data_IF_239280750191
#
_entry.id   IF_239280750191
#
_cell.length_a   1.000
_cell.length_b   1.000
_cell.length_c   1.000
_cell.angle_alpha   90.00
_cell.angle_beta   90.00
_cell.angle_gamma   90.00
#
_symmetry.space_group_name_H-M   'P 1'
#
loop_
_entity.id
_entity.type
_entity.pdbx_description
1 polymer ?
#
# COMPACT_ATOMS: atom_id res chain seq x y z
N UNK A 1 2.75 2.18 31.14
CA UNK A 1 1.70 2.50 30.43
C UNK A 1 0.92 2.02 29.77
N UNK A 2 -0.09 1.55 29.41
CA UNK A 2 -0.55 0.72 28.32
C UNK A 2 -0.21 1.73 26.89
N UNK A 3 -0.42 0.73 25.67
CA UNK A 3 -0.37 1.43 24.38
C UNK A 3 -0.98 1.78 23.85
N UNK A 4 -1.80 1.27 24.44
CA UNK A 4 -3.72 2.17 23.74
C UNK A 4 -3.93 3.47 24.55
N UNK A 5 -3.33 3.93 25.41
CA UNK A 5 -3.50 5.33 26.50
C UNK A 5 -2.79 6.02 25.83
N UNK A 6 -1.31 5.46 25.65
CA UNK A 6 -0.58 6.53 25.04
C UNK A 6 -0.69 6.70 23.56
N UNK A 7 -1.96 5.73 23.00
CA UNK A 7 -2.22 6.31 21.47
C UNK A 7 -3.17 7.33 21.19
N UNK A 8 -4.48 7.10 22.16
CA UNK A 8 -4.97 7.79 22.68
C UNK A 8 -4.60 9.28 23.30
N UNK A 9 -3.80 9.49 23.61
CA UNK A 9 -3.36 10.59 24.33
C UNK A 9 -2.57 11.15 23.24
N UNK A 10 -2.02 10.28 22.44
CA UNK A 10 -1.04 11.03 21.19
C UNK A 10 -1.81 11.79 20.49
N UNK A 11 -3.29 11.24 20.01
CA UNK A 11 -3.84 11.97 19.03
C UNK A 11 -4.94 12.96 19.64
N UNK A 12 -5.37 12.96 21.04
CA UNK A 12 -5.85 14.25 21.76
C UNK A 12 -5.24 15.34 22.19
N UNK A 13 -3.76 15.49 22.17
CA UNK A 13 -3.12 16.50 22.90
C UNK A 13 -3.44 17.46 21.64
N UNK A 14 -3.44 18.74 21.77
CA UNK A 14 -3.60 20.01 21.27
C UNK A 14 -2.30 20.39 20.89
N UNK A 15 -2.49 20.92 19.36
CA UNK A 15 -3.50 20.83 18.15
C UNK A 15 -3.94 19.32 17.81
N UNK A 16 -5.36 18.65 18.17
CA UNK A 16 -5.92 17.62 18.01
C UNK A 16 -5.96 17.00 16.59
N UNK A 17 -5.64 15.94 16.14
CA UNK A 17 -5.21 15.39 15.00
C UNK A 17 -3.94 15.07 14.72
N UNK A 18 -3.31 15.43 14.05
CA UNK A 18 -1.73 15.12 13.05
C UNK A 18 -1.58 15.56 12.10
N UNK A 19 -2.21 16.77 11.48
CA UNK A 19 -2.35 17.87 10.36
C UNK A 19 -2.53 18.90 10.55
N UNK A 20 -1.90 19.76 10.25
CA UNK A 20 -2.26 21.51 10.32
C UNK A 20 -2.20 21.96 9.06
N UNK A 21 -2.82 23.20 8.35
CA UNK A 21 -2.59 23.45 7.24
C UNK A 21 -1.73 25.08 7.73
N UNK A 22 -0.70 24.90 6.82
CA UNK A 22 -0.07 26.50 7.33
C UNK A 22 0.07 27.31 5.87
N UNK A 23 -0.03 28.47 5.67
CA UNK A 23 1.03 29.42 5.49
C UNK A 23 2.55 29.24 4.84
N UNK A 24 2.62 29.41 3.49
CA UNK A 24 3.71 29.56 2.68
C UNK A 24 4.83 30.59 2.78
N UNK A 25 3.46 31.60 2.78
CA UNK A 25 4.10 32.98 2.40
C UNK A 25 3.08 33.84 3.39
N UNK A 26 4.48 34.97 3.36
CA UNK A 26 3.79 36.03 4.38
C UNK A 26 2.41 36.48 4.21
N UNK A 27 1.77 36.68 5.02
CA UNK A 27 0.44 37.55 5.15
C UNK A 27 0.52 38.63 6.18
N UNK A 28 1.38 39.21 6.29
CA UNK A 28 0.82 40.26 7.80
C UNK A 28 1.21 41.88 7.38
N UNK A 29 1.31 42.07 6.11
CA UNK A 29 1.39 43.39 5.72
C UNK A 29 0.25 43.52 4.56
N UNK A 30 -0.18 45.02 4.28
CA UNK A 30 -0.98 44.93 3.16
C UNK A 30 -0.37 44.80 2.33
N UNK A 31 0.64 44.87 1.67
CA UNK A 31 1.47 44.67 0.46
C UNK A 31 1.11 42.99 0.38
N UNK A 32 1.33 42.13 1.21
CA UNK A 32 1.39 40.74 1.27
C UNK A 32 -0.03 40.25 0.87
N UNK A 33 -0.95 40.67 1.90
CA UNK A 33 -2.56 40.80 1.69
C UNK A 33 -3.11 41.27 -0.06
N UNK A 34 -2.63 42.12 -0.44
CA UNK A 34 -2.64 42.32 -1.95
C UNK A 34 -2.16 41.02 -3.30
N UNK A 35 -1.14 40.32 -2.36
CA UNK A 35 -0.79 39.99 -3.57
C UNK A 35 -1.01 37.97 -2.96
N UNK A 36 -1.05 37.73 -1.44
CA UNK A 36 -2.03 36.78 -1.31
C UNK A 36 -3.32 36.34 -1.79
N UNK A 37 -3.86 37.55 -1.68
CA UNK A 37 -5.42 37.64 -2.05
C UNK A 37 -5.78 38.71 -3.29
N UNK A 38 -6.69 39.36 -3.48
CA UNK A 38 -7.42 40.37 -4.11
C UNK A 38 -6.18 41.77 -4.19
N UNK A 39 -6.32 42.22 -4.97
CA UNK A 39 -6.22 42.32 -6.23
C UNK A 39 -5.03 41.26 -7.15
N UNK A 40 -4.09 41.03 -6.62
CA UNK A 40 -2.74 40.55 -6.86
C UNK A 40 -3.07 38.72 -7.50
N UNK A 41 -3.94 38.01 -6.57
CA UNK A 41 -4.52 36.83 -7.12
C UNK A 41 -4.90 36.57 -8.42
N UNK A 42 -5.75 37.32 -9.00
CA UNK A 42 -6.14 37.66 -10.08
C UNK A 42 -4.76 36.99 -11.25
N UNK A 43 -3.95 37.71 -11.12
CA UNK A 43 -2.65 37.61 -12.07
C UNK A 43 -2.40 36.18 -12.30
N UNK A 44 -2.46 35.27 -11.33
CA UNK A 44 -1.91 33.66 -11.73
C UNK A 44 -3.35 33.55 -12.19
N UNK A 45 -4.30 33.27 -11.73
CA UNK A 45 -5.03 32.78 -12.50
C UNK A 45 -5.30 33.25 -13.86
N UNK A 46 -5.36 34.23 -13.76
CA UNK A 46 -5.81 34.78 -15.43
C UNK A 46 -4.31 34.17 -16.81
N UNK A 47 -3.04 33.95 -15.90
CA UNK A 47 -1.93 33.19 -16.70
C UNK A 47 -2.19 31.38 -16.61
N UNK A 48 -2.97 30.89 -15.42
CA UNK A 48 -2.74 29.58 -15.74
C UNK A 48 -4.46 29.51 -16.75
N UNK A 49 -5.34 30.32 -16.64
CA UNK A 49 -6.30 30.38 -17.46
C UNK A 49 -6.31 30.02 -19.02
N UNK A 50 -4.89 31.07 -19.62
CA UNK A 50 -4.33 30.88 -21.06
C UNK A 50 -3.09 29.58 -20.95
N UNK A 51 -2.57 29.08 -19.92
CA UNK A 51 -1.50 28.30 -19.79
C UNK A 51 -2.23 27.28 -18.67
N UNK A 52 -2.73 26.33 -19.01
CA UNK A 52 -3.17 25.63 -18.01
C UNK A 52 -2.30 24.90 -16.73
N UNK A 53 -0.93 24.17 -17.47
CA UNK A 53 0.19 23.62 -17.20
C UNK A 53 0.90 24.73 -15.80
N UNK A 54 0.82 26.41 -15.92
CA UNK A 54 1.49 27.16 -15.12
C UNK A 54 0.69 26.83 -13.70
N UNK A 55 -0.24 25.84 -13.68
CA UNK A 55 -0.59 25.54 -12.45
C UNK A 55 0.23 25.10 -11.63
N UNK A 56 1.47 24.35 -12.11
CA UNK A 56 2.18 23.58 -11.31
C UNK A 56 3.09 25.03 -11.17
N UNK A 57 3.06 25.90 -11.52
CA UNK A 57 4.51 27.11 -11.33
C UNK A 57 4.09 27.70 -9.59
N UNK A 58 2.58 28.16 -10.26
CA UNK A 58 1.91 29.34 -9.44
C UNK A 58 0.78 28.68 -8.29
N UNK A 59 0.79 27.51 -8.16
CA UNK A 59 -0.49 26.36 -7.02
C UNK A 59 0.90 25.78 -5.96
N UNK A 60 0.41 24.74 -5.24
CA UNK A 60 0.76 23.75 -4.70
C UNK A 60 0.47 22.38 -5.21
N UNK A 61 -0.35 22.30 -6.59
CA UNK A 61 -0.58 21.16 -6.87
C UNK A 61 0.73 20.32 -7.29
N UNK A 62 1.88 20.83 -7.43
CA UNK A 62 3.29 20.28 -8.05
C UNK A 62 3.57 19.46 -6.43
N UNK A 63 2.92 19.71 -5.72
CA UNK A 63 3.63 18.92 -4.64
C UNK A 63 2.89 18.54 -3.17
N UNK A 64 1.41 18.49 -3.98
CA UNK A 64 0.07 18.11 -3.32
C UNK A 64 -0.53 16.57 -3.61
N UNK A 65 -0.46 15.88 -2.60
CA UNK A 65 -1.01 14.38 -2.96
C UNK A 65 -2.35 14.28 -2.23
N UNK A 66 -3.75 13.42 -3.10
CA UNK A 66 -4.93 13.26 -2.33
C UNK A 66 -4.92 11.56 -1.70
N UNK A 67 -4.37 11.87 -0.50
CA UNK A 67 -4.78 10.59 0.60
C UNK A 67 -6.61 10.25 0.42
N UNK A 68 -6.55 9.49 -0.26
CA UNK A 68 -8.13 9.12 -0.63
C UNK A 68 -8.92 7.50 -0.08
N UNK A 69 -9.53 7.51 0.92
CA UNK A 69 -10.19 5.93 1.85
C UNK A 69 -11.42 6.54 1.25
N UNK A 70 -12.59 5.36 1.62
CA UNK A 70 -13.89 5.15 1.84
C UNK A 70 -14.09 4.69 2.74
N UNK A 71 -12.79 3.78 3.65
CA UNK A 71 -12.45 3.18 5.01
C UNK A 71 -13.29 1.95 4.88
N UNK A 72 -13.55 0.94 3.56
CA UNK A 72 -13.67 0.00 3.63
C UNK A 72 -13.07 -1.31 3.76
N UNK A 73 -11.70 -1.09 4.26
CA UNK A 73 -10.90 -2.02 4.28
C UNK A 73 -9.59 -1.55 5.10
N UNK A 74 -9.55 -0.63 6.63
CA UNK A 74 -9.15 -0.18 7.26
C UNK A 74 -7.93 -1.45 7.98
N UNK A 75 -6.59 -1.00 7.53
CA UNK A 75 -6.10 -1.59 8.21
C UNK A 75 -6.49 -3.50 8.52
N UNK A 76 -6.40 -3.91 9.40
CA UNK A 76 -6.95 -5.50 10.10
C UNK A 76 -8.19 -5.44 10.35
N UNK A 77 -8.98 -4.33 10.58
CA UNK A 77 -10.43 -3.72 11.24
C UNK A 77 -11.28 -3.97 10.01
N UNK A 78 -11.20 -3.58 8.75
CA UNK A 78 -12.19 -3.91 7.91
C UNK A 78 -12.31 -2.64 7.66
N UNK A 79 -14.17 -3.14 7.14
CA UNK A 79 -15.15 -2.07 7.03
C UNK A 79 -15.75 -1.32 8.02
N UNK A 80 -14.73 -0.08 8.93
CA UNK A 80 -15.35 1.04 9.80
C UNK A 80 -15.80 2.38 9.53
N UNK A 81 -15.86 2.40 7.89
CA UNK A 81 -15.98 3.85 7.65
C UNK A 81 -15.41 4.76 7.97
N UNK A 82 -15.89 5.73 6.70
CA UNK A 82 -14.90 7.08 6.64
C UNK A 82 -14.36 7.98 7.73
N UNK A 83 -14.98 7.98 8.78
CA UNK A 83 -14.53 8.86 9.79
C UNK A 83 -13.67 8.07 10.84
N UNK A 84 -13.94 6.68 11.14
CA UNK A 84 -13.01 5.81 11.49
C UNK A 84 -11.64 5.83 10.55
N UNK A 85 -12.12 6.01 9.87
CA UNK A 85 -10.62 5.91 9.14
C UNK A 85 -9.65 6.98 9.38
N UNK A 86 -10.62 8.30 9.42
CA UNK A 86 -9.73 9.16 9.40
C UNK A 86 -7.93 9.42 10.34
N UNK A 87 -7.91 8.88 11.48
CA UNK A 87 -6.29 8.69 11.78
C UNK A 87 -5.64 7.97 11.09
N UNK A 88 -6.05 7.26 10.44
CA UNK A 88 -5.22 6.18 9.34
C UNK A 88 -4.71 7.27 8.20
N UNK A 89 -5.63 7.89 7.86
CA UNK A 89 -4.85 8.62 6.51
C UNK A 89 -4.45 10.54 6.83
N UNK A 90 -4.48 10.92 8.07
CA UNK A 90 -3.87 11.80 8.80
C UNK A 90 -2.41 11.25 9.09
N UNK A 91 -2.38 9.62 9.26
CA UNK A 91 -1.36 8.92 9.36
C UNK A 91 -0.35 9.34 8.15
N UNK A 92 -1.12 8.61 7.07
CA UNK A 92 -0.25 8.55 5.81
C UNK A 92 0.21 10.20 5.20
N UNK A 93 -0.66 10.87 5.52
CA UNK A 93 0.23 12.50 5.43
C UNK A 93 1.33 12.83 6.33
N UNK A 94 1.17 12.56 7.16
CA UNK A 94 2.71 12.57 8.48
C UNK A 94 3.68 11.95 7.51
N UNK A 95 3.47 10.75 7.21
CA UNK A 95 4.70 10.26 6.45
C UNK A 95 4.95 10.75 5.30
N UNK A 96 4.46 10.95 4.29
CA UNK A 96 4.29 11.74 3.45
C UNK A 96 5.23 13.05 3.27
N UNK A 97 4.48 13.74 4.16
CA UNK A 97 5.29 15.13 4.94
C UNK A 97 6.95 14.89 5.52
N UNK A 98 6.68 13.57 5.94
CA UNK A 98 8.32 13.80 6.72
C UNK A 98 9.51 12.90 6.69
N UNK A 99 8.93 11.75 5.04
CA UNK A 99 9.69 11.38 4.37
C UNK A 99 9.85 11.79 3.22
N UNK A 100 9.32 12.53 2.78
CA UNK A 100 9.09 13.21 1.00
C UNK A 100 9.04 14.18 0.98
N UNK A 101 8.83 15.04 1.99
CA UNK A 101 8.62 16.77 1.80
C UNK A 101 7.07 17.07 0.86
N UNK A 102 6.22 15.72 0.82
CA UNK A 102 4.75 15.92 0.04
C UNK A 102 3.98 16.54 1.20
N UNK A 103 3.37 17.51 0.17
CA UNK A 103 2.08 17.40 1.53
C UNK A 103 0.56 17.23 0.87
N UNK A 104 -0.30 16.61 1.83
CA UNK A 104 -1.17 15.85 1.63
C UNK A 104 -2.40 16.35 1.92
N UNK A 105 -3.55 16.17 1.89
CA UNK A 105 -4.96 16.52 2.04
C UNK A 105 -5.43 14.91 2.34
N UNK A 106 -5.53 14.67 3.17
CA UNK A 106 -7.05 12.84 3.65
C UNK A 106 -7.95 13.84 3.41
N UNK A 107 -8.57 12.89 2.46
CA UNK A 107 -9.98 12.50 1.84
C UNK A 107 -10.81 11.66 1.89
N UNK A 108 -11.62 11.34 3.37
CA UNK A 108 -12.16 10.28 3.40
C UNK A 108 -13.79 10.56 3.34
N UNK A 109 -14.45 9.43 1.80
CA UNK A 109 -15.19 9.92 1.00
C UNK A 109 -16.18 9.05 1.49
N UNK A 110 -17.36 9.46 2.28
CA UNK A 110 -18.65 8.60 2.56
C UNK A 110 -19.35 8.16 1.20
N UNK A 111 -18.73 7.25 0.59
CA UNK A 111 -18.92 6.36 -0.79
C UNK A 111 -18.69 5.23 -0.73
N UNK A 112 -19.90 4.27 -0.60
CA UNK A 112 -20.23 2.83 -0.57
C UNK A 112 -19.50 2.47 -2.09
N UNK A 113 -19.87 2.58 -3.36
CA UNK A 113 -20.20 2.61 -4.29
C UNK A 113 -19.10 3.31 -5.23
N UNK A 114 -18.22 1.98 -5.81
CA UNK A 114 -17.09 2.68 -6.19
C UNK A 114 -17.18 3.99 -7.74
N UNK A 115 -18.23 3.51 -8.22
CA UNK A 115 -17.94 4.89 -9.32
C UNK A 115 -18.19 6.24 -8.48
N UNK A 116 -18.79 6.49 -7.62
CA UNK A 116 -18.91 7.69 -6.58
C UNK A 116 -17.51 7.74 -6.42
N UNK A 117 -16.67 7.03 -5.64
CA UNK A 117 -14.65 7.04 -5.46
C UNK A 117 -14.53 7.69 -6.44
N UNK A 118 -14.55 7.00 -7.59
CA UNK A 118 -13.89 7.43 -8.85
C UNK A 118 -14.56 8.93 -9.88
N UNK A 119 -15.76 9.12 -9.41
CA UNK A 119 -16.40 10.16 -9.94
C UNK A 119 -15.67 11.53 -8.98
N UNK A 120 -15.38 11.21 -7.75
CA UNK A 120 -15.21 12.20 -6.75
C UNK A 120 -13.89 12.47 -6.90
N UNK A 121 -12.69 11.16 -7.32
CA UNK A 121 -11.66 11.80 -7.86
C UNK A 121 -10.98 12.08 -9.30
N UNK A 122 -11.94 11.91 -9.85
CA UNK A 122 -11.86 12.74 -10.96
C UNK A 122 -12.39 14.29 -11.04
N UNK A 123 -13.31 14.51 -10.19
CA UNK A 123 -13.79 15.83 -9.75
C UNK A 123 -11.97 16.55 -9.18
N UNK A 124 -11.58 16.30 -8.16
CA UNK A 124 -10.60 16.99 -7.42
C UNK A 124 -9.54 16.57 -8.23
N UNK A 125 -9.07 15.90 -9.03
CA UNK A 125 -7.89 15.96 -9.73
C UNK A 125 -7.31 17.53 -9.99
N UNK A 126 -7.73 18.00 -10.62
CA UNK A 126 -7.61 19.64 -10.87
C UNK A 126 -6.48 20.54 -9.64
N UNK A 127 -6.81 20.06 -8.38
CA UNK A 127 -6.18 20.10 -7.23
C UNK A 127 -5.17 19.68 -6.98
N UNK A 128 -4.77 17.81 -7.17
CA UNK A 128 -3.30 17.24 -6.66
C UNK A 128 -2.63 17.03 -7.57
N UNK A 129 -1.60 16.97 -6.96
CA UNK A 129 -0.36 16.63 -8.23
C UNK A 129 -0.19 14.96 -8.43
N UNK A 130 -0.74 14.06 -7.57
CA UNK A 130 -0.76 12.68 -7.42
C UNK A 130 -2.04 12.26 -6.69
N UNK A 131 -2.86 10.90 -7.06
CA UNK A 131 -3.74 10.50 -5.79
C UNK A 131 -3.35 8.96 -5.51
N UNK A 132 -3.30 8.83 -3.80
CA UNK A 132 -2.93 7.69 -2.84
C UNK A 132 -3.73 6.80 -2.16
N UNK A 133 -4.62 6.05 -3.65
CA UNK A 133 -5.50 5.41 -2.65
C UNK A 133 -4.93 4.31 -1.73
N UNK A 134 -5.90 4.26 -0.87
CA UNK A 134 -6.20 4.03 0.46
C UNK A 134 -6.74 3.18 0.81
N UNK A 135 -6.94 1.62 2.12
CA UNK A 135 -7.79 1.28 2.46
C UNK A 135 -9.62 0.66 2.01
N UNK A 136 -9.24 0.82 1.01
CA UNK A 136 -10.18 0.47 -0.17
C UNK A 136 -10.43 -1.42 -0.17
N UNK A 137 -11.52 -1.89 0.21
CA UNK A 137 -11.84 -2.93 -0.32
C UNK A 137 -11.86 -3.85 -1.44
N UNK A 138 -10.89 -4.98 -1.50
CA UNK A 138 -11.45 -5.76 -2.95
C UNK A 138 -12.38 -6.44 -3.23
N UNK A 139 -12.85 -6.54 -4.29
CA UNK A 139 -12.23 -6.33 -5.12
C UNK A 139 -12.61 -4.83 -5.79
N UNK A 140 -13.33 -4.16 -5.01
CA UNK A 140 -13.60 -2.74 -6.04
C UNK A 140 -12.36 -1.68 -5.86
N UNK A 141 -11.28 -1.88 -5.36
CA UNK A 141 -10.27 -1.39 -5.16
C UNK A 141 -9.70 -1.45 -6.50
N UNK A 142 -9.42 -2.69 -7.32
CA UNK A 142 -8.95 -2.95 -8.57
C UNK A 142 -9.79 -1.86 -9.54
N UNK A 143 -11.03 -1.97 -9.55
CA UNK A 143 -12.27 -1.04 -10.27
C UNK A 143 -11.40 0.05 -10.56
N UNK A 144 -11.69 0.65 -9.00
CA UNK A 144 -11.46 2.22 -8.80
C UNK A 144 -9.81 2.79 -9.22
N UNK A 145 -8.95 1.82 -8.79
CA UNK A 145 -7.46 1.70 -9.75
C UNK A 145 -7.07 2.35 -11.09
N UNK A 146 -7.99 0.64 -12.06
CA UNK A 146 -7.79 0.94 -12.94
C UNK A 146 -8.60 1.50 -14.29
N UNK A 147 -9.63 2.13 -13.74
CA UNK A 147 -10.28 3.11 -13.87
C UNK A 147 -9.89 4.97 -14.51
N UNK A 148 -8.84 5.15 -12.65
CA UNK A 148 -8.66 6.16 -12.27
C UNK A 148 -7.18 5.97 -13.13
N UNK A 149 -6.46 5.36 -13.09
CA UNK A 149 -5.22 5.49 -14.10
C UNK A 149 -5.78 5.74 -15.56
N UNK A 150 -6.64 5.21 -16.30
CA UNK A 150 -7.23 5.31 -17.54
C UNK A 150 -7.39 6.62 -17.60
N UNK A 151 -8.47 7.41 -16.65
CA UNK A 151 -8.96 8.58 -17.03
C UNK A 151 -8.06 10.19 -17.01
N UNK A 152 -7.10 9.67 -15.65
CA UNK A 152 -6.01 11.18 -15.00
C UNK A 152 -5.21 11.29 -15.63
N UNK A 153 -4.45 12.77 -15.91
CA UNK A 153 -3.03 12.41 -16.18
C UNK A 153 -2.10 12.82 -15.02
N UNK A 154 -3.19 12.63 -14.00
CA UNK A 154 -1.94 12.31 -12.45
C UNK A 154 -1.49 11.18 -12.23
N UNK A 155 -0.41 10.78 -11.70
CA UNK A 155 -0.36 9.45 -11.21
C UNK A 155 -1.16 9.35 -10.07
N UNK A 156 -1.50 8.32 -10.51
CA UNK A 156 -3.04 7.18 -9.26
C UNK A 156 -1.93 6.06 -8.22
N UNK A 157 -2.33 5.59 -7.70
CA UNK A 157 -0.96 4.59 -6.77
C UNK A 157 -1.90 4.35 -5.75
N UNK A 158 -2.19 2.66 -5.36
CA UNK A 158 -3.14 2.52 -4.32
C UNK A 158 -2.20 1.77 -3.60
N UNK A 159 -1.47 2.13 -2.65
CA UNK A 159 -0.50 1.92 -1.28
C UNK A 159 -0.85 0.57 -0.88
N UNK A 160 -2.05 -0.24 -0.60
CA UNK A 160 -1.73 -1.40 0.45
C UNK A 160 -1.37 -2.34 -0.72
N UNK A 161 -1.73 -2.14 -2.40
CA UNK A 161 -1.39 -3.27 -3.30
C UNK A 161 -0.13 -2.85 -3.82
N UNK A 162 0.31 -1.79 -4.30
CA UNK A 162 1.74 -1.43 -5.04
C UNK A 162 2.88 -1.37 -3.77
N UNK A 163 2.19 -0.53 -3.05
CA UNK A 163 3.42 -0.40 -1.86
C UNK A 163 4.28 -1.33 -1.41
N UNK A 164 2.68 -2.04 -1.12
CA UNK A 164 3.05 -3.87 -0.62
C UNK A 164 3.70 -4.21 -0.78
N UNK A 165 4.06 -4.88 -2.42
CA UNK A 165 4.63 -5.57 -3.44
C UNK A 165 6.00 -5.25 -3.58
N UNK A 166 5.88 -3.27 -3.35
CA UNK A 166 7.50 -3.15 -3.92
C UNK A 166 8.36 -3.75 -2.73
N UNK A 167 7.54 -3.09 -1.61
CA UNK A 167 8.54 -3.42 -0.28
C UNK A 167 8.94 -4.95 -0.49
N UNK A 168 7.87 -5.78 -0.51
CA UNK A 168 7.93 -7.27 0.14
C UNK A 168 9.18 -7.94 -1.33
N UNK A 169 8.91 -7.07 -2.32
CA UNK A 169 9.54 -7.89 -3.46
C UNK A 169 11.41 -7.22 -3.17
N UNK A 170 11.36 -6.03 -2.36
CA UNK A 170 12.81 -5.45 -2.27
C UNK A 170 13.16 -6.68 -1.00
N UNK A 171 12.59 -6.93 -0.08
CA UNK A 171 12.83 -7.59 1.28
C UNK A 171 12.84 -9.47 0.66
N UNK A 172 11.98 -9.98 -0.45
CA UNK A 172 12.21 -11.09 -0.91
C UNK A 172 14.14 -10.68 -1.81
N UNK A 173 13.99 -9.98 -2.48
CA UNK A 173 15.57 -9.80 -3.21
C UNK A 173 16.32 -10.32 -2.26
N UNK A 174 16.75 -9.31 -1.23
CA UNK A 174 17.51 -9.25 -0.50
C UNK A 174 17.55 -10.77 0.54
N UNK A 175 16.08 -11.16 0.74
CA UNK A 175 16.24 -13.23 1.39
C UNK A 175 16.66 -13.61 0.52
N UNK A 176 16.82 -13.92 -0.92
CA UNK A 176 17.10 -14.59 -1.53
C UNK A 176 18.58 -14.81 -1.74
N UNK A 177 19.37 -13.73 -1.84
CA UNK A 177 20.82 -13.47 -1.70
C UNK A 177 21.28 -14.40 -0.88
N UNK A 178 21.02 -13.73 0.20
CA UNK A 178 21.07 -14.15 1.50
C UNK A 178 20.91 -15.55 1.59
N UNK A 179 20.06 -16.11 1.22
CA UNK A 179 19.72 -18.10 0.99
C UNK A 179 20.46 -18.35 -0.35
N UNK A 180 20.62 -18.18 -1.25
CA UNK A 180 21.43 -18.25 -2.38
C UNK A 180 20.86 -19.56 -3.06
N UNK A 181 19.39 -19.15 -2.88
CA UNK A 181 18.66 -20.26 -3.72
C UNK A 181 18.20 -19.50 -5.12
N UNK A 182 17.99 -20.53 -5.89
CA UNK A 182 17.18 -20.31 -7.23
C UNK A 182 16.33 -19.74 -7.38
N UNK A 183 15.95 -18.42 -7.37
CA UNK A 183 14.19 -17.89 -7.59
C UNK A 183 13.33 -18.60 -8.36
N UNK A 184 14.23 -19.57 -9.69
CA UNK A 184 12.87 -20.36 -10.60
C UNK A 184 12.55 -21.28 -9.92
N UNK A 185 13.23 -22.30 -9.04
CA UNK A 185 13.10 -23.41 -8.24
C UNK A 185 12.25 -23.13 -7.31
N UNK A 186 12.03 -22.04 -6.83
CA UNK A 186 11.52 -21.69 -5.27
C UNK A 186 9.90 -22.08 -5.49
N UNK A 187 9.16 -22.80 -4.60
CA UNK A 187 8.06 -22.66 -3.97
C UNK A 187 7.15 -21.73 -3.12
N UNK A 188 6.44 -20.61 -3.69
CA UNK A 188 6.26 -19.63 -2.88
C UNK A 188 4.75 -20.03 -2.29
N UNK A 189 4.34 -19.77 -1.03
CA UNK A 189 2.91 -19.77 -0.78
C UNK A 189 2.23 -18.43 -0.29
N UNK A 190 1.35 -17.49 -0.70
CA UNK A 190 0.83 -16.45 -0.21
C UNK A 190 -0.54 -16.90 0.54
N UNK A 191 -0.59 -16.08 1.38
CA UNK A 191 -1.87 -16.38 2.43
C UNK A 191 -2.32 -14.64 2.61
N UNK A 192 -4.02 -14.96 1.85
CA UNK A 192 -4.38 -13.78 1.30
C UNK A 192 -4.92 -13.66 -0.31
N UNK A 193 -5.79 -13.34 -0.13
CA UNK A 193 -6.62 -13.12 -1.99
C UNK A 193 -7.12 -12.30 -1.90
N UNK A 194 -6.68 -11.31 -1.62
CA UNK A 194 -7.58 -9.76 -1.98
C UNK A 194 -6.14 -9.25 -2.07
N UNK A 195 -5.87 -7.49 -2.10
CA UNK A 195 -5.39 -6.88 -3.12
C UNK A 195 -3.76 -6.93 -3.11
N UNK A 196 -3.45 -6.47 -1.80
CA UNK A 196 -2.05 -7.17 -1.46
C UNK A 196 -1.16 -8.41 -2.32
N UNK A 197 -2.12 -9.37 -1.56
CA UNK A 197 -1.41 -10.72 -1.83
C UNK A 197 -1.35 -11.01 -3.48
N UNK A 198 -2.38 -10.10 -4.45
CA UNK A 198 -2.30 -10.50 -5.97
C UNK A 198 -1.38 -9.53 -6.35
N UNK A 199 -0.92 -8.48 -5.88
CA UNK A 199 -0.08 -7.47 -5.92
C UNK A 199 1.50 -7.67 -5.61
N UNK A 200 1.73 -8.18 -4.92
CA UNK A 200 2.67 -9.39 -4.17
C UNK A 200 3.37 -10.35 -5.35
N UNK A 201 2.16 -10.61 -5.56
CA UNK A 201 2.21 -12.25 -6.43
C UNK A 201 3.08 -11.87 -7.49
N UNK A 202 1.92 -11.27 -8.43
CA UNK A 202 2.53 -10.07 -9.73
C UNK A 202 3.71 -10.44 -9.69
N UNK A 203 4.47 -8.96 -8.54
CA UNK A 203 5.76 -8.42 -8.12
C UNK A 203 6.88 -9.63 -8.01
N UNK A 204 6.60 -10.65 -7.63
CA UNK A 204 7.41 -12.33 -7.14
C UNK A 204 7.66 -12.77 -8.72
N UNK A 205 6.17 -12.83 -9.50
CA UNK A 205 6.20 -13.62 -10.76
C UNK A 205 7.10 -12.51 -12.44
N UNK A 206 7.30 -11.28 -12.19
CA UNK A 206 7.89 -10.44 -12.61
C UNK A 206 9.69 -10.51 -12.14
N UNK A 207 10.04 -11.47 -11.06
CA UNK A 207 10.81 -11.41 -10.17
C UNK A 207 11.95 -12.66 -10.97
N UNK A 208 11.26 -13.32 -11.38
CA UNK A 208 11.70 -14.78 -12.16
C UNK A 208 10.89 -16.23 -10.94
N UNK A 209 9.66 -15.92 -10.03
CA UNK A 209 8.97 -16.78 -9.48
C UNK A 209 8.53 -17.70 -10.57
N UNK A 210 8.74 -18.62 -11.18
CA UNK A 210 7.61 -19.78 -11.87
C UNK A 210 5.97 -19.72 -11.47
N UNK A 211 5.20 -19.69 -12.14
CA UNK A 211 3.78 -19.61 -11.98
C UNK A 211 3.35 -20.68 -11.37
N UNK A 212 4.05 -21.97 -11.81
CA UNK A 212 3.20 -23.54 -11.32
C UNK A 212 4.35 -23.65 -9.99
N UNK A 213 5.12 -22.83 -9.51
CA UNK A 213 5.30 -22.99 -8.26
C UNK A 213 4.80 -21.54 -7.14
N UNK A 214 3.88 -21.21 -7.81
CA UNK A 214 2.81 -20.12 -7.08
C UNK A 214 1.87 -20.52 -6.36
N UNK A 215 1.67 -20.49 -5.04
CA UNK A 215 -0.11 -21.01 -4.38
C UNK A 215 0.04 -19.83 -3.85
N UNK A 216 -1.62 -19.61 -4.18
CA UNK A 216 -2.69 -18.88 -2.77
C UNK A 216 -3.57 -18.82 -2.37
N UNK A 217 -3.76 -18.88 -1.46
CA UNK A 217 -4.35 -19.02 -0.17
C UNK A 217 -5.49 -18.11 0.04
N UNK A 218 -6.53 -18.29 0.13
CA UNK A 218 -7.66 -16.89 0.84
C UNK A 218 -8.75 -18.01 2.02
N UNK A 219 -9.47 -17.49 2.44
CA UNK A 219 -10.24 -17.69 3.46
C UNK A 219 -11.00 -18.60 3.39
N UNK A 220 -10.84 -19.21 2.21
CA UNK A 220 -11.57 -20.85 1.83
C UNK A 220 -10.71 -21.82 1.46
N UNK A 221 -9.54 -21.45 1.77
CA UNK A 221 -8.28 -22.55 1.35
C UNK A 221 -7.86 -22.09 -0.29
N UNK A 222 -6.36 -23.24 -0.67
CA UNK A 222 -5.78 -22.62 -2.13
C UNK A 222 -7.10 -22.22 -3.16
N UNK A 223 -6.11 -21.14 -3.65
CA UNK A 223 -6.76 -20.41 -5.02
C UNK A 223 -6.92 -21.38 -6.36
N UNK A 224 -7.46 -22.58 -6.62
CA UNK A 224 -7.62 -23.31 -7.73
C UNK A 224 -8.31 -23.46 -8.23
N UNK A 225 -8.02 -24.23 -9.80
CA UNK A 225 -8.32 -24.27 -11.14
C UNK A 225 -10.11 -25.19 -10.87
N UNK A 226 -11.17 -24.63 -11.19
CA UNK A 226 -12.34 -24.83 -11.07
C UNK A 226 -13.28 -24.87 -9.74
N UNK A 227 -12.05 -24.00 -8.61
CA UNK A 227 -12.72 -23.86 -7.15
C UNK A 227 -13.92 -22.73 -7.54
N UNK A 228 -15.20 -23.27 -6.99
CA UNK A 228 -16.80 -22.02 -7.26
C UNK A 228 -16.53 -20.84 -6.30
N UNK A 229 -16.31 -21.36 -5.18
CA UNK A 229 -16.59 -20.62 -3.82
C UNK A 229 -15.64 -19.29 -3.74
N UNK A 230 -15.92 -18.09 -3.84
CA UNK A 230 -15.34 -16.99 -3.54
C UNK A 230 -14.15 -16.28 -4.41
N UNK A 231 -14.16 -16.83 -6.01
CA UNK A 231 -13.68 -16.51 -6.94
C UNK A 231 -14.06 -15.45 -7.45
N UNK A 232 -12.89 -14.38 -8.15
CA UNK A 232 -13.44 -13.37 -9.12
C UNK A 232 -12.40 -13.20 -10.13
N UNK A 233 -12.65 -12.88 -11.00
CA UNK A 233 -11.43 -12.69 -12.22
C UNK A 233 -10.38 -12.47 -11.95
N UNK A 234 -10.17 -11.79 -10.75
CA UNK A 234 -8.60 -11.65 -10.58
C UNK A 234 -7.64 -12.71 -10.00
N UNK A 235 -8.74 -13.42 -8.68
CA UNK A 235 -7.99 -14.70 -8.38
C UNK A 235 -7.79 -15.75 -9.63
N UNK A 236 -8.99 -15.76 -10.44
CA UNK A 236 -8.76 -16.96 -11.99
C UNK A 236 -7.17 -17.09 -12.07
N UNK A 237 -6.97 -15.75 -12.22
CA UNK A 237 -5.36 -15.74 -12.47
C UNK A 237 -4.59 -16.52 -11.95
N UNK A 238 -4.82 -16.59 -10.59
CA UNK A 238 -3.55 -17.23 -9.47
C UNK A 238 -4.48 -18.54 -9.02
N UNK A 239 -5.26 -19.35 -9.95
CA UNK A 239 -5.69 -20.47 -9.34
C UNK A 239 -4.59 -21.56 -9.53
N UNK A 240 -4.36 -22.34 -8.88
CA UNK A 240 -3.26 -23.41 -8.92
C UNK A 240 -3.98 -24.51 -9.75
N UNK A 241 -3.01 -25.40 -10.58
CA UNK A 241 -3.52 -26.88 -11.15
C UNK A 241 -2.75 -28.29 -9.62
N UNK A 242 -2.16 -27.43 -8.65
CA UNK A 242 -1.45 -28.30 -7.85
C UNK A 242 -3.11 -29.10 -6.55
N UNK A 243 -2.26 -30.11 -6.36
CA UNK A 243 -3.20 -30.66 -5.40
C UNK A 243 -3.78 -30.37 -4.32
N UNK A 244 -2.93 -29.42 -3.34
CA UNK A 244 -2.93 -28.60 -1.91
C UNK A 244 -4.51 -28.31 -2.33
N UNK A 245 -4.84 -28.22 -0.75
CA UNK A 245 -6.35 -27.34 -0.80
C UNK A 245 -6.10 -26.67 0.83
N UNK A 246 -5.24 -26.95 1.40
CA UNK A 246 -5.13 -26.11 2.58
C UNK A 246 -3.60 -25.28 2.77
N UNK A 247 -3.65 -23.86 3.04
CA UNK A 247 -2.49 -23.57 3.48
C UNK A 247 -1.32 -24.53 4.26
N UNK A 248 -2.14 -25.49 4.95
CA UNK A 248 -1.00 -26.21 5.66
C UNK A 248 -0.47 -27.58 4.01
N UNK A 249 -1.40 -27.57 3.49
CA UNK A 249 -0.79 -28.18 2.39
C UNK A 249 0.26 -27.55 1.37
N UNK A 250 -0.03 -26.32 1.15
CA UNK A 250 0.47 -25.38 0.66
C UNK A 250 2.43 -24.98 1.20
N UNK A 251 2.04 -25.00 2.20
CA UNK A 251 3.33 -25.06 3.42
C UNK A 251 4.25 -26.32 3.45
N UNK A 252 3.76 -27.23 3.00
CA UNK A 252 4.85 -28.13 2.85
C UNK A 252 5.93 -27.81 1.82
N UNK A 253 7.36 -28.22 2.46
CA UNK A 253 8.28 -27.46 1.20
C UNK A 253 8.30 -26.74 0.92
N UNK A 254 7.21 -25.60 1.17
CA UNK A 254 7.58 -24.12 0.65
C UNK A 254 8.81 -23.15 0.90
N UNK A 255 9.64 -22.93 0.09
CA UNK A 255 10.68 -22.20 0.40
C UNK A 255 10.69 -20.67 0.78
N UNK A 256 9.41 -20.04 0.52
CA UNK A 256 8.91 -18.45 1.42
C UNK A 256 7.05 -18.63 1.56
N UNK A 257 6.91 -17.97 2.24
CA UNK A 257 5.71 -18.17 2.67
C UNK A 257 5.60 -16.25 3.10
N UNK A 258 4.33 -15.75 2.35
CA UNK A 258 3.97 -14.14 2.44
C UNK A 258 2.72 -14.27 2.55
N UNK A 259 2.52 -13.91 4.00
CA UNK A 259 1.37 -13.64 4.76
C UNK A 259 1.15 -12.18 4.69
N UNK A 260 -0.22 -11.63 4.11
CA UNK A 260 -1.13 -10.31 4.14
C UNK A 260 -2.23 -11.04 4.46
N UNK A 261 -2.41 -11.38 5.37
CA UNK A 261 -4.11 -12.20 5.79
C UNK A 261 -4.24 -11.38 7.27
N UNK A 262 -4.65 -12.65 8.06
CA UNK A 262 -5.08 -12.66 9.57
C UNK A 262 -4.43 -12.95 10.34
N UNK A 263 -4.60 -12.59 11.51
CA UNK A 263 -3.71 -12.80 12.73
C UNK A 263 -4.10 -14.51 12.72
N UNK A 264 -3.00 -15.31 13.98
CA UNK A 264 -3.13 -16.70 14.05
C UNK A 264 -3.59 -17.30 12.73
N UNK A 265 -3.35 -17.37 11.65
CA UNK A 265 -3.47 -18.48 10.53
C UNK A 265 -2.01 -19.10 10.22
N UNK A 266 -1.51 -19.39 10.71
CA UNK A 266 0.03 -19.48 10.67
C UNK A 266 0.07 -20.41 11.95
N UNK A 267 0.30 -21.62 11.82
CA UNK A 267 0.97 -22.80 13.41
C UNK A 267 1.91 -22.68 13.23
N UNK A 268 3.42 -23.04 14.33
CA UNK A 268 4.77 -23.59 14.30
C UNK A 268 4.57 -24.90 13.33
N UNK A 269 3.50 -26.01 13.68
CA UNK A 269 3.46 -27.15 12.34
C UNK A 269 3.86 -26.63 11.00
N UNK A 270 3.10 -26.11 10.81
CA UNK A 270 3.23 -25.60 9.41
C UNK A 270 4.24 -25.08 8.58
N UNK A 271 5.06 -24.22 9.56
CA UNK A 271 6.82 -23.77 9.70
C UNK A 271 7.12 -24.56 9.29
N UNK A 272 7.43 -25.58 10.53
CA UNK A 272 7.90 -26.34 10.45
C UNK A 272 7.98 -27.64 9.09
N UNK A 273 6.90 -27.61 8.63
CA UNK A 273 7.38 -28.32 7.12
C UNK A 273 7.43 -27.41 6.41
N UNK A 274 7.85 -26.25 5.82
CA UNK A 274 8.23 -25.90 4.51
C UNK A 274 9.88 -26.61 4.53
N UNK A 275 10.35 -25.74 3.55
CA UNK A 275 11.85 -26.15 3.35
C UNK A 275 12.81 -26.04 3.54
N UNK A 276 14.00 -26.31 3.80
CA UNK A 276 15.62 -25.46 5.00
C UNK A 276 15.88 -24.26 4.47
N UNK A 277 16.15 -23.54 5.38
CA UNK A 277 16.40 -21.66 5.37
C UNK A 277 15.27 -21.04 4.47
N UNK A 278 13.33 -21.24 5.23
CA UNK A 278 12.90 -21.08 4.79
C UNK A 278 12.53 -19.38 4.47
N UNK A 279 12.28 -18.21 3.96
CA UNK A 279 11.36 -16.99 3.87
C UNK A 279 10.24 -16.86 4.59
N UNK A 280 10.02 -16.19 5.70
CA UNK A 280 8.73 -15.96 6.11
C UNK A 280 8.43 -14.86 6.45
N UNK A 281 7.53 -14.08 5.90
CA UNK A 281 6.78 -12.83 6.03
C UNK A 281 5.24 -12.82 6.27
N UNK A 282 5.64 -12.32 7.78
CA UNK A 282 4.18 -12.53 8.38
C UNK A 282 3.92 -10.95 8.36
N UNK A 283 2.79 -10.22 7.81
CA UNK A 283 2.93 -8.64 7.51
C UNK A 283 1.22 -8.65 7.77
N UNK A 284 0.53 -9.19 8.37
CA UNK A 284 -0.89 -8.72 8.55
C UNK A 284 -0.88 -7.65 9.69
N UNK A 285 -1.46 -6.75 9.92
CA UNK A 285 -1.70 -5.83 10.58
C UNK A 285 -2.83 -5.69 11.84
N UNK A 286 -2.81 -5.19 13.03
CA UNK A 286 -1.91 -4.95 14.10
C UNK A 286 -0.85 -6.19 14.40
N UNK A 287 -2.04 -7.55 14.23
CA UNK A 287 -1.16 -8.58 14.31
C UNK A 287 -0.55 -9.52 13.35
N UNK A 288 0.18 -10.25 13.35
CA UNK A 288 1.00 -10.98 12.35
C UNK A 288 0.30 -12.36 12.42
N UNK A 289 0.31 -12.81 11.16
CA UNK A 289 -0.35 -14.42 10.93
C UNK A 289 0.65 -15.08 11.54
N UNK A 290 1.69 -15.06 12.73
CA UNK A 290 1.99 -15.77 13.39
C UNK A 290 3.73 -15.03 13.75
N UNK A 291 3.75 -14.76 15.22
CA UNK A 291 4.35 -14.18 15.90
C UNK A 291 5.96 -14.84 15.77
N UNK A 292 7.42 -13.69 14.84
CA UNK A 292 8.71 -14.23 15.16
C UNK A 292 9.08 -15.54 16.27
N UNK A 293 8.47 -15.05 17.72
CA UNK A 293 8.75 -16.02 18.41
C UNK A 293 8.68 -17.60 18.50
N UNK A 294 6.96 -17.75 18.10
CA UNK A 294 6.83 -18.92 17.51
C UNK A 294 7.33 -19.70 16.48
N UNK A 295 7.74 -18.83 15.41
CA UNK A 295 8.70 -18.98 14.36
C UNK A 295 10.54 -19.48 14.94
N UNK A 296 10.70 -18.99 15.83
CA UNK A 296 12.12 -19.15 16.83
C UNK A 296 12.42 -20.45 16.97
N UNK A 297 10.73 -20.80 17.72
CA UNK A 297 10.72 -22.16 18.37
C UNK A 297 10.84 -23.53 17.56
N UNK A 298 10.81 -23.07 16.44
CA UNK A 298 10.27 -24.35 15.68
C UNK A 298 11.59 -24.59 14.17
N UNK A 299 12.27 -23.18 13.61
CA UNK A 299 12.56 -23.22 12.86
C UNK A 299 14.14 -21.86 13.21
N UNK A 300 15.37 -22.17 13.69
CA UNK A 300 16.18 -21.15 13.67
C UNK A 300 16.82 -20.68 11.94
N UNK A 301 17.00 -21.36 11.77
CA UNK A 301 17.22 -21.27 9.60
C UNK A 301 16.28 -20.12 8.74
N UNK A 302 15.26 -19.87 9.69
CA UNK A 302 14.17 -18.96 8.98
C UNK A 302 14.80 -17.42 8.57
N UNK A 303 14.56 -17.09 7.67
CA UNK A 303 14.60 -15.22 7.39
C UNK A 303 13.24 -14.72 7.66
N UNK A 304 12.92 -13.91 8.90
CA UNK A 304 11.84 -13.38 9.04
C UNK A 304 11.47 -12.01 9.02
N UNK A 305 10.37 -11.93 9.10
CA UNK A 305 10.35 -10.27 8.43
C UNK A 305 8.41 -10.27 8.54
N UNK A 306 8.21 -8.65 9.15
CA UNK A 306 6.75 -8.22 9.64
C UNK A 306 6.38 -6.88 9.45
N UNK A 307 4.81 -6.70 9.60
CA UNK A 307 5.12 -5.50 8.70
C UNK A 307 5.38 -4.34 10.51
N UNK A 308 5.71 -5.24 11.71
CA UNK A 308 5.75 -3.98 12.85
C UNK A 308 7.24 -3.65 13.04
N UNK A 309 7.44 -2.15 13.43
CA UNK A 309 8.40 -1.80 13.99
C UNK A 309 9.17 -1.67 14.88
N UNK A 310 8.76 -2.92 15.82
CA UNK A 310 9.07 -3.20 17.11
C UNK A 310 9.94 -4.58 16.74
N UNK A 311 9.84 -5.17 15.56
CA UNK A 311 10.84 -6.67 15.54
C UNK A 311 11.83 -6.15 14.42
N UNK A 312 12.46 -6.92 14.31
CA UNK A 312 13.55 -6.59 12.69
C UNK A 312 12.80 -7.31 11.50
N UNK A 313 13.84 -6.81 10.45
CA UNK A 313 13.12 -6.86 8.66
C UNK A 313 12.02 -6.35 8.88
N UNK A 314 11.66 -5.00 9.13
CA UNK A 314 10.10 -4.40 9.25
C UNK A 314 10.11 -4.26 7.69
N UNK A 315 8.97 -4.54 7.26
CA UNK A 315 8.82 -4.63 5.82
C UNK A 315 7.30 -3.99 5.77
N UNK A 316 7.37 -2.47 5.55
CA UNK A 316 6.59 -1.55 5.63
C UNK A 316 6.08 -0.71 3.88
N UNK A 317 5.01 -0.18 3.75
CA UNK A 317 4.95 0.46 2.79
C UNK A 317 4.88 1.51 2.85
N UNK A 318 5.95 2.28 4.14
CA UNK A 318 6.24 3.20 4.10
C UNK A 318 7.50 4.24 3.83
N UNK A 319 8.28 2.63 3.63
CA UNK A 319 9.71 2.55 2.80
C UNK A 319 9.42 2.37 1.32
N UNK A 320 8.34 2.81 0.72
CA UNK A 320 7.69 2.87 -0.69
C UNK A 320 7.11 4.05 -0.70
N UNK A 321 5.76 4.05 -0.42
CA UNK A 321 4.73 5.48 -1.24
C UNK A 321 5.24 7.04 -1.10
N UNK A 322 6.03 7.28 -0.42
CA UNK A 322 6.51 8.77 -0.22
C UNK A 322 7.17 9.26 -1.25
N UNK A 323 8.76 7.99 -1.28
CA UNK A 323 9.49 8.17 -2.16
C UNK A 323 9.20 7.76 -3.75
N UNK A 324 7.95 6.87 -3.81
CA UNK A 324 7.36 6.41 -5.15
C UNK A 324 6.85 7.85 -5.96
N UNK A 325 6.54 8.51 -5.08
CA UNK A 325 5.68 9.77 -4.89
C UNK A 325 6.20 10.78 -5.54
N UNK A 326 7.50 10.72 -4.76
CA UNK A 326 8.44 11.49 -4.99
C UNK A 326 9.30 11.77 -5.98
N UNK A 327 9.40 10.99 -6.39
CA UNK A 327 10.37 10.85 -8.14
C UNK A 327 8.97 10.90 -9.03
N UNK A 328 7.76 10.30 -8.78
CA UNK A 328 6.98 10.90 -9.82
C UNK A 328 6.18 11.84 -10.16
N UNK A 329 6.25 12.59 -8.44
CA UNK A 329 5.77 14.21 -8.34
C UNK A 329 6.97 15.03 -9.34
N UNK A 330 8.22 14.84 -8.99
CA UNK A 330 9.12 15.78 -9.66
C UNK A 330 9.50 15.48 -10.66
N UNK A 331 9.36 14.55 -11.88
CA UNK A 331 9.45 13.97 -12.85
C UNK A 331 7.73 14.48 -14.22
N UNK A 332 6.87 15.01 -12.95
CA UNK A 332 5.40 15.00 -13.66
C UNK A 332 5.07 13.53 -14.22
N UNK A 333 4.92 12.60 -13.44
CA UNK A 333 4.67 11.52 -14.34
C UNK A 333 3.46 11.57 -14.90
N UNK A 334 2.65 11.08 -15.52
CA UNK A 334 1.41 10.65 -15.68
C UNK A 334 0.87 9.53 -14.86
N UNK A 335 1.93 8.87 -14.86
CA UNK A 335 1.30 7.24 -14.45
C UNK A 335 2.61 6.80 -13.17
N UNK A 336 2.23 5.90 -12.29
CA UNK A 336 3.65 4.68 -11.83
C UNK A 336 3.08 3.76 -12.58
N UNK A 337 4.04 3.17 -13.57
CA UNK A 337 3.93 2.06 -14.02
C UNK A 337 5.10 0.84 -13.64
N UNK A 338 5.26 -0.35 -13.85
CA UNK A 338 5.55 -1.40 -13.31
C UNK A 338 7.07 -1.58 -13.70
N UNK A 339 7.86 -1.01 -14.42
CA UNK A 339 9.26 -0.16 -14.23
C UNK A 339 9.78 0.65 -13.13
N UNK A 340 8.55 1.47 -13.23
CA UNK A 340 9.06 2.39 -11.49
C UNK A 340 8.73 1.34 -10.32
N UNK A 341 7.77 0.65 -10.70
CA UNK A 341 7.88 -0.20 -9.50
C UNK A 341 8.86 -0.96 -8.85
N UNK A 342 9.27 -1.84 -9.91
CA UNK A 342 11.01 -2.65 -10.26
C UNK A 342 11.66 -2.05 -9.95
N UNK A 343 11.69 -0.49 -10.35
CA UNK A 343 13.08 0.53 -10.07
C UNK A 343 13.26 0.77 -8.44
N UNK A 344 11.82 1.19 -8.35
CA UNK A 344 12.01 0.91 -6.82
C UNK A 344 12.14 0.19 -5.38
N UNK A 345 11.85 -1.34 -6.11
CA UNK A 345 11.74 -2.31 -5.13
C UNK A 345 13.75 -3.03 -4.88
N UNK A 346 14.46 -1.99 -6.33
CA UNK A 346 15.44 -2.35 -6.43
C UNK A 346 16.87 -1.28 -5.58
N UNK A 347 15.97 -0.27 -5.54
CA UNK A 347 16.57 0.64 -5.06
C UNK A 347 16.59 0.93 -3.21
#
# INVERSE_FOLDING_TARGET
MSLERDALEYHSREPRGKIEVISTKPCFTARDLTLAYSPGVAIPCNVIHKEPDKVYDYTSKGNLVAVVSNGTAVLGLGDIGPLASKPVMEGKGILFKKFANINVFDIELDAPNPDDVIRACQMMAPTFGGINLEDIKAPECFYIEEKLKEMLDIPVFHDDQHGTAVISAAAFSNAIEIIGKDVSKMKVVFSGGGAAAMACANMYLNMGVLRENLIMCDSKGVIYKGRKEGMNPYKERFATLLPARTLADAMKGADAFIGVSVKDAVTPEMVKSMAKDPIIFAMANPNPEILPEEIHKVRSDAIVATGRSDYPNQVNNVLCFPFMFRGALDTRSRQINEEMKVAAAKA
#
